data_IF_967753204873
#
_entry.id   IF_967753204873
#
_cell.length_a   1.000
_cell.length_b   1.000
_cell.length_c   1.000
_cell.angle_alpha   90.00
_cell.angle_beta   90.00
_cell.angle_gamma   90.00
#
_symmetry.space_group_name_H-M   'P 1'
#
loop_
_entity.id
_entity.type
_entity.pdbx_description
1 polymer ?
#
# COMPACT_ATOMS: atom_id res chain seq x y z
N UNK A 1 -11.96 -9.63 4.85
CA UNK A 1 -10.83 -9.25 3.51
C UNK A 1 -11.41 -9.99 2.78
N UNK A 2 -11.68 -9.51 1.17
CA UNK A 2 -12.38 -10.02 0.39
C UNK A 2 -11.69 -10.90 -0.62
N UNK A 3 -10.36 -11.34 -0.21
CA UNK A 3 -9.51 -11.68 -1.30
C UNK A 3 -10.17 -13.00 -2.26
N UNK A 4 -9.56 -13.62 -3.28
CA UNK A 4 -10.38 -14.29 -3.78
C UNK A 4 -9.03 -14.86 -4.09
N UNK A 5 -8.53 -16.27 -3.67
CA UNK A 5 -7.48 -17.21 -3.52
C UNK A 5 -7.89 -18.68 -2.62
N UNK A 6 -7.12 -19.85 -2.92
CA UNK A 6 -6.87 -20.75 -2.28
C UNK A 6 -8.30 -21.65 -3.16
N UNK A 7 -8.52 -22.66 -2.43
CA UNK A 7 -9.22 -23.58 -2.93
C UNK A 7 -11.13 -23.39 -2.78
N UNK A 8 -10.94 -22.66 -2.38
CA UNK A 8 -12.44 -21.72 -2.67
C UNK A 8 -12.82 -20.04 -3.92
N UNK A 9 -11.24 -20.33 -4.14
CA UNK A 9 -11.10 -19.61 -5.12
C UNK A 9 -12.48 -19.43 -6.55
N UNK A 10 -13.18 -18.28 -6.94
CA UNK A 10 -13.84 -18.40 -7.88
C UNK A 10 -14.66 -19.28 -7.87
N UNK A 11 -15.53 -19.11 -6.48
CA UNK A 11 -16.32 -20.07 -6.13
C UNK A 11 -16.67 -21.55 -6.27
N UNK A 12 -15.44 -22.44 -6.24
CA UNK A 12 -15.32 -23.67 -6.11
C UNK A 12 -16.00 -24.36 -4.97
N UNK A 13 -16.33 -24.06 -4.18
CA UNK A 13 -16.68 -24.76 -2.87
C UNK A 13 -18.31 -23.70 -2.43
N UNK A 14 -18.05 -22.75 -3.19
CA UNK A 14 -19.41 -22.23 -2.24
C UNK A 14 -19.31 -20.75 -2.85
N UNK A 15 -20.41 -20.33 -2.99
CA UNK A 15 -20.56 -18.29 -3.52
C UNK A 15 -19.64 -17.93 -2.08
N UNK A 16 -18.32 -17.57 -2.72
CA UNK A 16 -17.09 -16.97 -1.42
C UNK A 16 -17.49 -15.46 -1.61
N UNK A 17 -17.39 -14.99 -0.27
CA UNK A 17 -17.43 -13.57 0.30
C UNK A 17 -15.85 -12.83 -0.26
N UNK A 18 -16.04 -13.10 -1.25
CA UNK A 18 -15.17 -11.97 -2.30
C UNK A 18 -15.56 -10.88 -2.79
N UNK A 19 -14.26 -9.84 -3.46
CA UNK A 19 -14.96 -8.54 -3.33
C UNK A 19 -16.12 -7.78 -4.30
N UNK A 20 -15.93 -9.17 -5.55
CA UNK A 20 -16.63 -9.48 -6.71
C UNK A 20 -18.48 -10.05 -6.54
N UNK A 21 -18.37 -10.45 -5.63
CA UNK A 21 -19.43 -11.11 -4.70
C UNK A 21 -19.63 -10.59 -3.96
N UNK A 22 -19.47 -9.29 -3.02
CA UNK A 22 -20.07 -9.02 -1.98
C UNK A 22 -21.04 -7.55 -2.42
N UNK A 23 -20.90 -7.53 -3.76
CA UNK A 23 -21.32 -6.35 -4.25
C UNK A 23 -22.69 -6.31 -4.32
N UNK A 24 -23.41 -5.52 -3.45
CA UNK A 24 -24.55 -5.19 -3.30
C UNK A 24 -25.43 -5.86 -2.00
N UNK A 25 -24.40 -6.19 -1.12
CA UNK A 25 -24.66 -6.95 0.22
C UNK A 25 -24.68 -5.90 1.55
N UNK A 26 -23.95 -4.88 1.44
CA UNK A 26 -23.87 -4.11 2.31
C UNK A 26 -22.54 -4.25 3.34
N UNK A 27 -22.22 -5.47 2.73
CA UNK A 27 -20.79 -5.82 3.64
C UNK A 27 -19.34 -5.23 2.82
N UNK A 28 -18.90 -4.74 3.82
CA UNK A 28 -17.42 -4.34 3.94
C UNK A 28 -16.55 -4.42 3.37
N UNK A 29 -15.94 -4.25 2.35
CA UNK A 29 -14.07 -4.99 2.00
C UNK A 29 -13.33 -4.24 1.92
N UNK A 30 -11.72 -4.57 1.81
CA UNK A 30 -10.96 -3.36 2.04
C UNK A 30 -10.68 -3.63 0.26
N UNK A 31 -10.22 -2.18 0.03
CA UNK A 31 -9.95 -2.19 -1.24
C UNK A 31 -8.47 -2.04 -1.59
N UNK A 32 -8.03 -2.51 -2.54
CA UNK A 32 -6.50 -3.17 -2.45
C UNK A 32 -5.89 -2.26 -3.78
N UNK A 33 -6.96 -1.91 -4.52
CA UNK A 33 -6.77 -1.12 -5.71
C UNK A 33 -5.79 0.33 -5.45
N UNK A 34 -6.72 1.37 -4.51
CA UNK A 34 -6.18 2.67 -4.45
C UNK A 34 -4.84 2.31 -3.41
N UNK A 35 -4.65 1.34 -2.31
CA UNK A 35 -3.39 1.04 -1.90
C UNK A 35 -1.97 0.65 -2.32
N UNK A 36 -2.08 -0.20 -3.27
CA UNK A 36 -1.34 -0.59 -4.25
C UNK A 36 -0.94 0.49 -5.59
N UNK A 37 -1.66 1.35 -6.21
CA UNK A 37 -1.71 2.17 -7.14
C UNK A 37 -0.57 3.64 -5.65
N UNK A 38 -1.10 3.82 -4.42
CA UNK A 38 -0.51 4.48 -3.57
C UNK A 38 0.72 4.39 -3.36
N UNK A 39 1.07 3.09 -2.43
CA UNK A 39 2.16 2.29 -1.45
C UNK A 39 3.60 1.84 -3.04
N UNK A 40 3.05 1.45 -3.87
CA UNK A 40 3.47 0.87 -5.25
C UNK A 40 3.84 -0.51 -5.00
N UNK A 41 4.14 -1.43 -6.12
CA UNK A 41 4.62 -2.90 -5.55
C UNK A 41 3.40 -3.85 -5.55
N UNK A 42 3.30 -5.01 -4.30
CA UNK A 42 2.43 -5.83 -4.49
C UNK A 42 2.88 -6.28 -2.66
N UNK A 43 1.74 -6.74 -2.15
CA UNK A 43 2.14 -7.56 -0.75
C UNK A 43 3.35 -8.94 -0.62
N UNK A 44 3.50 -9.32 -2.05
CA UNK A 44 4.45 -10.33 -1.90
C UNK A 44 5.91 -10.13 -2.26
N UNK A 45 6.23 -8.99 -2.60
CA UNK A 45 7.36 -8.55 -2.80
C UNK A 45 8.24 -8.85 -2.22
N UNK A 46 9.57 -8.89 -2.32
CA UNK A 46 11.08 -8.90 -1.80
C UNK A 46 11.87 -8.90 -2.93
N UNK A 47 13.41 -8.58 -2.07
CA UNK A 47 15.02 -8.21 -2.55
C UNK A 47 14.73 -6.91 -3.46
N UNK A 48 14.84 -6.20 -4.52
CA UNK A 48 15.24 -5.17 -5.15
C UNK A 48 13.90 -5.11 -6.01
N UNK A 49 12.52 -5.90 -5.84
CA UNK A 49 11.32 -5.09 -6.00
C UNK A 49 10.69 -4.25 -5.01
N UNK A 50 10.76 -4.41 -3.52
CA UNK A 50 10.63 -3.91 -2.74
C UNK A 50 11.32 -2.05 -2.79
N UNK A 51 12.18 -2.08 -2.98
CA UNK A 51 12.63 -0.68 -3.88
C UNK A 51 12.40 -0.15 -4.85
N UNK A 52 12.26 -0.43 -6.13
CA UNK A 52 11.97 -0.65 -7.26
C UNK A 52 10.95 -0.39 -7.77
N UNK A 53 9.75 -1.00 -7.36
CA UNK A 53 8.69 -0.59 -7.78
C UNK A 53 7.97 0.50 -6.92
N UNK A 54 7.97 1.93 -7.20
CA UNK A 54 8.01 2.95 -6.37
C UNK A 54 6.31 2.94 -6.82
N UNK A 55 5.18 3.97 -6.06
CA UNK A 55 3.92 3.88 -6.35
C UNK A 55 3.52 5.48 -6.26
N UNK A 56 2.66 5.81 -6.58
CA UNK A 56 2.04 7.56 -6.52
C UNK A 56 2.77 8.16 -5.64
N UNK A 57 2.39 7.90 -4.12
CA UNK A 57 3.16 8.43 -3.06
C UNK A 57 4.63 9.11 -3.16
N UNK A 58 5.31 7.58 -3.61
CA UNK A 58 6.72 7.70 -3.56
C UNK A 58 7.72 7.87 -4.51
N UNK A 59 7.43 8.72 -5.43
CA UNK A 59 8.53 8.86 -6.34
C UNK A 59 8.46 8.48 -7.80
N UNK A 60 7.03 7.41 -8.18
CA UNK A 60 6.94 6.95 -8.87
C UNK A 60 7.28 7.75 -10.26
N UNK A 61 8.00 7.16 -11.39
CA UNK A 61 7.95 8.00 -12.56
C UNK A 61 9.33 9.49 -11.71
N UNK A 62 8.50 10.27 -11.08
CA UNK A 62 8.90 11.81 -10.91
C UNK A 62 10.09 12.41 -10.37
N UNK A 63 10.58 11.17 -9.58
CA UNK A 63 11.52 11.13 -8.30
C UNK A 63 11.63 9.57 -8.16
N UNK A 64 12.36 9.00 -9.25
CA UNK A 64 12.95 7.61 -9.32
C UNK A 64 14.13 7.15 -8.08
N UNK A 65 13.85 6.61 -7.66
CA UNK A 65 15.24 5.68 -7.28
C UNK A 65 16.17 5.52 -7.61
N UNK A 66 17.57 4.78 -6.98
CA UNK A 66 18.43 3.73 -7.50
C UNK A 66 17.97 2.71 -8.38
N UNK A 67 16.23 1.79 -8.05
CA UNK A 67 16.09 1.00 -8.33
C UNK A 67 15.50 1.08 -9.60
N UNK A 68 14.83 2.57 -9.55
CA UNK A 68 13.61 2.44 -10.51
C UNK A 68 13.71 2.47 -11.83
N UNK A 69 12.80 1.60 -12.23
CA UNK A 69 12.73 1.08 -14.22
C UNK A 69 11.10 1.34 -14.40
N UNK A 70 10.29 1.84 -13.76
CA UNK A 70 9.14 2.49 -14.41
C UNK A 70 8.88 3.22 -15.71
N UNK A 71 8.16 3.06 -16.85
CA UNK A 71 8.24 3.35 -17.82
C UNK A 71 6.92 4.53 -17.33
N UNK A 72 7.24 6.16 -18.44
CA UNK A 72 6.65 7.17 -17.99
C UNK A 72 5.02 7.49 -17.93
N UNK A 73 4.61 6.03 -18.39
CA UNK A 73 3.15 5.70 -18.45
C UNK A 73 2.56 5.44 -17.13
N UNK A 74 3.10 4.71 -16.01
CA UNK A 74 3.41 4.10 -15.02
C UNK A 74 2.73 5.27 -14.04
N UNK A 75 3.04 6.24 -13.95
CA UNK A 75 2.57 8.00 -13.39
C UNK A 75 1.34 7.89 -13.57
N UNK A 76 0.84 7.95 -14.88
CA UNK A 76 -0.74 8.81 -14.88
C UNK A 76 -1.20 7.30 -14.65
N UNK A 77 -1.19 6.07 -15.21
CA UNK A 77 -1.87 4.89 -14.75
C UNK A 77 -2.27 5.06 -13.39
N UNK A 78 -1.29 4.98 -12.55
CA UNK A 78 -1.04 4.59 -10.89
C UNK A 78 -2.23 6.29 -10.43
N UNK A 79 -2.01 6.85 -11.19
CA UNK A 79 -3.11 8.31 -10.76
C UNK A 79 -4.21 8.01 -10.66
N UNK A 80 -4.87 7.17 -12.09
CA UNK A 80 -6.05 6.93 -12.74
C UNK A 80 -6.62 5.79 -11.19
N UNK A 81 -5.98 4.90 -10.60
CA UNK A 81 -5.97 3.64 -9.53
C UNK A 81 -6.64 4.75 -8.52
N UNK A 82 -5.87 5.41 -7.88
CA UNK A 82 -5.42 6.86 -7.01
C UNK A 82 -7.26 7.27 -7.17
N UNK A 83 -7.32 7.94 -8.51
CA UNK A 83 -9.28 8.45 -8.11
C UNK A 83 -10.11 7.36 -8.72
N UNK A 84 -9.66 6.05 -8.81
CA UNK A 84 -10.91 4.73 -8.88
C UNK A 84 -11.24 4.51 -6.82
N UNK A 85 -9.55 4.71 -6.37
CA UNK A 85 -10.28 4.75 -4.53
C UNK A 85 -10.54 5.82 -4.14
N UNK A 86 -10.56 7.07 -4.44
CA UNK A 86 -11.20 8.32 -4.10
C UNK A 86 -12.75 7.99 -4.50
N UNK A 87 -13.02 8.00 -5.51
CA UNK A 87 -14.05 7.56 -6.02
C UNK A 87 -14.69 6.18 -5.44
N UNK A 88 -14.61 5.64 -4.54
CA UNK A 88 -14.75 4.25 -3.59
C UNK A 88 -14.86 3.22 -4.24
N UNK A 89 -14.26 2.77 -5.45
CA UNK A 89 -14.42 1.64 -6.22
C UNK A 89 -15.42 1.48 -6.79
N UNK A 90 -16.65 2.57 -6.61
CA UNK A 90 -18.02 2.34 -7.17
C UNK A 90 -17.85 1.98 -8.81
N UNK A 91 -18.77 0.51 -8.91
CA UNK A 91 -18.61 -0.02 -10.27
C UNK A 91 -19.19 1.27 -11.69
N UNK A 92 -20.49 1.47 -11.30
CA UNK A 92 -20.94 2.64 -12.38
C UNK A 92 -20.46 3.90 -12.08
N UNK A 93 -19.73 4.24 -11.36
CA UNK A 93 -18.61 6.03 -11.39
C UNK A 93 -18.25 5.68 -12.74
N UNK A 94 -17.99 6.94 -13.57
CA UNK A 94 -17.19 7.11 -14.48
C UNK A 94 -16.38 8.61 -14.62
N UNK A 95 -14.88 8.04 -14.74
CA UNK A 95 -14.25 8.85 -14.71
C UNK A 95 -13.23 8.81 -15.88
N UNK A 96 -12.77 10.32 -16.41
CA UNK A 96 -11.57 10.50 -17.72
C UNK A 96 -10.31 10.04 -17.41
N UNK A 97 -10.17 8.84 -17.84
CA UNK A 97 -8.57 8.32 -17.48
C UNK A 97 -7.06 8.86 -18.24
N UNK A 98 -6.02 8.85 -17.88
CA UNK A 98 -5.40 9.36 -18.54
C UNK A 98 -5.45 9.30 -20.17
N UNK A 99 -5.52 8.52 -20.86
CA UNK A 99 -5.73 8.38 -22.14
C UNK A 99 -7.00 9.40 -22.45
N UNK A 100 -7.71 10.22 -22.02
CA UNK A 100 -8.74 10.38 -22.57
C UNK A 100 -9.90 9.98 -22.35
N UNK A 101 -10.51 8.56 -22.23
CA UNK A 101 -11.23 8.21 -22.47
C UNK A 101 -11.95 7.97 -21.09
N UNK A 102 -13.60 7.76 -21.03
CA UNK A 102 -14.79 7.91 -20.63
C UNK A 102 -14.87 6.42 -20.16
N UNK A 103 -13.93 6.08 -18.64
CA UNK A 103 -14.78 4.81 -18.27
C UNK A 103 -15.34 4.57 -17.08
N UNK A 104 -16.06 3.59 -17.01
CA UNK A 104 -16.73 3.10 -15.52
C UNK A 104 -15.60 2.59 -14.91
N UNK A 105 -15.57 2.59 -13.78
CA UNK A 105 -14.61 1.98 -12.57
C UNK A 105 -14.67 0.43 -12.75
N UNK A 106 -15.76 -0.14 -13.16
CA UNK A 106 -15.33 -1.96 -13.90
C UNK A 106 -14.69 -1.75 -14.64
N UNK A 107 -15.06 -0.81 -15.59
CA UNK A 107 -14.30 -0.95 -16.86
C UNK A 107 -12.53 -0.75 -16.92
N UNK A 108 -12.65 0.07 -15.70
CA UNK A 108 -10.71 -0.03 -15.46
C UNK A 108 -9.70 -1.44 -14.99
N UNK A 109 -9.02 -1.47 -15.59
CA UNK A 109 -8.17 -3.06 -15.35
C UNK A 109 -7.36 -2.75 -13.89
N UNK A 110 -7.22 -3.21 -12.93
CA UNK A 110 -6.73 -3.57 -11.43
C UNK A 110 -5.94 -4.62 -12.07
N UNK A 111 -5.06 -5.32 -12.66
CA UNK A 111 -4.45 -6.91 -12.86
C UNK A 111 -5.54 -7.53 -13.78
N UNK A 112 -6.08 -8.50 -13.75
CA UNK A 112 -7.02 -9.28 -14.13
C UNK A 112 -8.23 -9.15 -13.50
N UNK A 113 -8.78 -8.22 -12.77
CA UNK A 113 -9.64 -8.04 -12.31
C UNK A 113 -10.17 -6.30 -12.45
N UNK A 114 -11.35 -6.16 -12.52
CA UNK A 114 -12.14 -4.36 -12.62
C UNK A 114 -11.24 -3.90 -11.40
N UNK A 115 -11.23 -2.65 -11.61
CA UNK A 115 -10.70 -1.78 -10.62
C UNK A 115 -12.18 -0.97 -9.27
N UNK A 116 -13.18 -1.47 -10.31
CA UNK A 116 -14.68 -0.87 -9.75
C UNK A 116 -15.15 -2.22 -9.05
N UNK A 117 -15.54 -2.13 -7.81
CA UNK A 117 -16.12 -3.49 -8.01
C UNK A 117 -17.33 -3.24 -6.63
N UNK A 118 -17.54 -2.38 -5.88
CA UNK A 118 -18.31 -2.00 -5.08
C UNK A 118 -19.94 -1.53 -5.65
N UNK A 119 -21.07 -1.51 -5.36
CA UNK A 119 -22.51 -0.98 -5.63
C UNK A 119 -22.31 0.17 -4.76
N UNK A 120 -21.83 0.34 -3.26
CA UNK A 120 -22.18 1.52 -2.53
C UNK A 120 -20.88 1.91 -1.78
N UNK A 121 -20.54 2.71 -1.33
CA UNK A 121 -19.73 3.39 -0.83
C UNK A 121 -18.94 2.45 0.69
N UNK A 122 -20.10 1.98 1.23
CA UNK A 122 -20.19 0.91 2.41
C UNK A 122 -19.48 0.25 2.54
N UNK A 123 -19.44 -0.02 1.31
CA UNK A 123 -18.97 -1.91 0.90
C UNK A 123 -17.34 -1.80 0.74
N UNK A 124 -16.65 -0.61 0.76
CA UNK A 124 -15.55 -0.43 0.49
C UNK A 124 -14.56 0.34 1.64
N UNK A 125 -13.66 -0.64 2.02
CA UNK A 125 -12.68 0.12 3.53
C UNK A 125 -11.48 0.55 2.61
N UNK A 126 -10.81 1.61 2.30
CA UNK A 126 -10.25 2.33 2.01
C UNK A 126 -9.20 2.23 3.05
N UNK A 127 -7.74 1.94 2.26
CA UNK A 127 -6.30 1.80 3.27
C UNK A 127 -5.46 2.32 2.54
N UNK A 128 -3.75 2.90 3.10
CA UNK A 128 -2.74 2.49 2.94
C UNK A 128 -1.91 1.98 3.53
N UNK A 129 -1.89 1.70 4.60
CA UNK A 129 -1.18 0.59 5.59
C UNK A 129 -2.45 -0.11 6.41
N UNK A 130 -1.81 -1.40 7.12
CA UNK A 130 -2.60 -2.56 7.83
C UNK A 130 -1.42 -2.88 8.37
N UNK A 131 -1.79 -3.51 9.68
CA UNK A 131 -1.29 -4.83 10.32
C UNK A 131 -0.15 -5.60 9.75
N UNK A 132 -0.58 -6.18 9.06
CA UNK A 132 0.27 -6.70 7.89
C UNK A 132 0.53 -6.12 6.63
N UNK A 133 2.26 -6.47 6.37
CA UNK A 133 2.91 -6.15 5.48
C UNK A 133 3.64 -4.75 6.41
N UNK A 134 4.22 -3.69 5.45
CA UNK A 134 5.35 -3.08 6.15
C UNK A 134 4.62 -1.63 6.41
N UNK A 135 4.11 -0.59 7.46
CA UNK A 135 3.99 0.38 7.71
C UNK A 135 4.32 1.19 6.50
N UNK A 136 3.44 2.40 6.59
CA UNK A 136 3.55 3.12 5.17
C UNK A 136 4.75 4.00 5.33
N UNK A 137 4.99 3.92 6.71
CA UNK A 137 6.16 5.02 6.71
C UNK A 137 7.92 4.12 6.72
N UNK A 138 7.41 2.84 6.53
CA UNK A 138 8.83 1.96 6.54
C UNK A 138 8.83 1.46 5.11
N UNK A 139 7.31 1.37 4.38
CA UNK A 139 7.15 1.34 3.00
C UNK A 139 8.04 2.43 2.09
N UNK A 140 7.59 4.00 2.66
CA UNK A 140 8.32 4.90 2.28
C UNK A 140 9.87 5.21 2.25
N UNK A 141 10.25 4.39 3.63
CA UNK A 141 11.50 4.12 3.68
C UNK A 141 12.25 3.48 2.50
N UNK A 142 11.85 2.37 2.28
CA UNK A 142 12.48 1.32 1.31
C UNK A 142 12.57 2.25 -0.07
N UNK A 143 11.18 3.25 -0.55
CA UNK A 143 10.82 3.36 -2.10
C UNK A 143 11.13 4.92 -2.50
N UNK A 144 11.03 5.88 -1.37
CA UNK A 144 11.55 6.99 -1.45
C UNK A 144 13.22 7.36 -2.20
N UNK A 145 13.27 8.40 -3.01
CA UNK A 145 14.74 8.58 -2.97
C UNK A 145 15.19 8.57 -1.70
N UNK A 146 17.10 8.41 -1.56
CA UNK A 146 17.67 8.23 -0.05
C UNK A 146 17.57 9.63 0.74
N UNK A 147 18.22 10.21 -0.34
CA UNK A 147 18.44 11.48 -0.16
C UNK A 147 17.19 12.56 0.25
N UNK A 148 15.89 12.12 0.20
CA UNK A 148 14.44 12.90 0.38
C UNK A 148 14.64 12.78 1.59
N UNK A 149 14.17 14.00 2.24
CA UNK A 149 14.61 14.61 3.59
C UNK A 149 13.52 14.00 4.64
N UNK A 150 13.94 14.03 5.98
CA UNK A 150 12.43 13.78 7.18
C UNK A 150 11.22 14.63 6.77
N UNK A 151 11.64 15.73 6.13
CA UNK A 151 10.39 16.69 6.03
C UNK A 151 9.32 16.08 5.00
N UNK A 152 9.81 15.91 3.93
CA UNK A 152 9.17 15.40 2.91
C UNK A 152 8.62 14.07 3.24
N UNK A 153 9.46 13.10 3.53
CA UNK A 153 9.00 11.81 4.13
C UNK A 153 7.92 11.83 5.40
N UNK A 154 7.50 13.16 5.76
CA UNK A 154 6.67 13.07 6.84
C UNK A 154 5.54 13.81 5.93
N UNK A 155 5.81 14.87 5.15
CA UNK A 155 4.67 14.98 4.51
C UNK A 155 4.07 14.02 3.11
N UNK A 156 4.58 12.87 2.58
CA UNK A 156 4.37 12.21 1.84
C UNK A 156 3.80 10.81 2.85
N UNK A 157 4.10 10.46 4.03
CA UNK A 157 3.41 10.51 4.78
C UNK A 157 1.51 10.91 4.76
N UNK A 158 1.50 12.05 5.25
CA UNK A 158 0.22 12.97 6.03
C UNK A 158 -0.56 12.60 4.47
N UNK A 159 0.08 13.26 3.17
CA UNK A 159 -0.24 12.95 1.69
C UNK A 159 -1.20 11.32 1.75
N UNK A 160 -0.66 10.28 2.20
CA UNK A 160 -0.79 9.03 2.44
C UNK A 160 -2.54 8.89 3.23
N UNK A 161 -2.33 9.25 4.41
CA UNK A 161 -3.64 9.70 5.28
C UNK A 161 -4.26 10.30 4.73
N UNK A 162 -4.44 11.35 3.92
CA UNK A 162 -5.53 12.27 2.98
C UNK A 162 -6.13 11.45 2.03
N UNK A 163 -5.53 10.65 1.31
CA UNK A 163 -6.19 9.99 0.32
C UNK A 163 -7.06 9.16 0.67
N UNK A 164 -6.58 8.59 2.04
CA UNK A 164 -7.57 7.59 2.86
C UNK A 164 -8.70 8.63 3.23
N UNK A 165 -8.75 9.51 4.57
CA UNK A 165 -9.42 10.19 4.80
C UNK A 165 -10.67 11.37 3.83
N UNK A 166 -9.90 11.58 2.80
CA UNK A 166 -11.16 12.15 1.91
C UNK A 166 -11.56 11.45 0.51
N UNK A 167 -11.16 9.87 0.96
CA UNK A 167 -11.74 9.01 0.17
C UNK A 167 -13.47 8.63 0.42
N UNK A 168 -13.74 8.63 -0.82
CA UNK A 168 -15.33 8.10 -0.75
C UNK A 168 -15.22 6.52 -0.44
N UNK A 169 -16.41 6.17 0.71
CA UNK A 169 -16.16 4.39 1.42
C UNK A 169 -15.86 4.62 2.69
N UNK A 170 -15.59 3.91 3.45
CA UNK A 170 -14.93 3.57 4.92
C UNK A 170 -13.55 3.86 4.81
N UNK A 171 -13.31 5.01 6.01
CA UNK A 171 -11.23 4.99 5.83
C UNK A 171 -10.78 4.26 7.31
N UNK A 172 -9.78 3.47 7.10
CA UNK A 172 -9.00 2.97 7.41
C UNK A 172 -7.93 3.47 8.29
N UNK A 173 -7.24 3.10 9.01
CA UNK A 173 -6.34 3.61 9.50
C UNK A 173 -5.34 2.71 10.50
N UNK A 174 -4.13 2.01 10.25
CA UNK A 174 -3.59 1.33 11.25
C UNK A 174 -2.96 2.60 12.40
N UNK A 175 -3.02 1.73 13.52
CA UNK A 175 -2.63 2.22 14.60
C UNK A 175 -1.21 2.61 14.63
N UNK A 176 -1.10 3.95 14.82
CA UNK A 176 0.67 4.62 15.02
C UNK A 176 1.28 5.13 13.17
N UNK A 177 0.38 5.27 12.76
CA UNK A 177 0.01 5.76 11.08
C UNK A 177 0.15 7.62 10.98
N UNK A 178 -0.49 8.10 12.11
CA UNK A 178 -0.61 9.17 12.45
C UNK A 178 0.93 9.36 12.73
N UNK A 179 1.79 8.91 13.95
CA UNK A 179 3.00 9.41 14.15
C UNK A 179 4.12 8.50 13.89
N UNK A 180 3.73 8.61 12.63
CA UNK A 180 4.96 7.71 11.42
C UNK A 180 5.65 6.45 11.84
N UNK A 181 4.91 5.32 12.57
CA UNK A 181 4.96 4.33 13.01
C UNK A 181 5.96 3.60 12.18
N UNK A 182 7.31 3.24 12.81
CA UNK A 182 7.78 2.08 11.82
C UNK A 182 8.02 0.79 12.69
N UNK A 183 8.22 -0.50 12.29
CA UNK A 183 8.19 -1.81 12.66
C UNK A 183 9.74 -2.59 12.53
N UNK A 184 10.85 -1.24 12.10
CA UNK A 184 12.16 -1.43 11.59
C UNK A 184 12.11 -2.28 10.06
N UNK A 185 11.19 -2.19 9.60
CA UNK A 185 11.30 -2.43 8.05
C UNK A 185 10.84 -4.08 8.41
N UNK A 186 10.30 -4.25 9.34
CA UNK A 186 9.94 -5.86 9.07
C UNK A 186 8.08 -5.53 8.46
N UNK A 187 7.94 -6.60 7.53
CA UNK A 187 7.01 -7.29 6.79
C UNK A 187 5.87 -7.77 6.82
N UNK A 188 6.19 -8.60 8.69
CA UNK A 188 5.35 -9.67 8.72
C UNK A 188 4.99 -9.81 10.56
N UNK A 189 5.18 -8.72 10.99
CA UNK A 189 5.33 -8.90 12.72
C UNK A 189 4.55 -9.31 13.72
N UNK A 190 3.68 -10.16 13.08
CA UNK A 190 2.50 -11.12 13.79
C UNK A 190 3.48 -11.43 15.41
N UNK A 191 4.82 -11.78 15.08
CA UNK A 191 5.46 -12.89 16.31
C UNK A 191 6.46 -12.17 16.54
N UNK A 192 6.77 -10.72 16.29
CA UNK A 192 8.03 -10.02 16.41
C UNK A 192 7.99 -9.24 17.81
N UNK A 193 7.15 -9.48 18.77
CA UNK A 193 7.01 -9.33 20.26
C UNK A 193 7.10 -7.79 20.25
N UNK A 194 6.93 -7.26 21.21
CA UNK A 194 6.71 -5.73 21.85
C UNK A 194 7.68 -5.08 21.02
N UNK A 195 9.18 -4.84 21.11
CA UNK A 195 10.25 -4.47 20.49
C UNK A 195 9.65 -4.18 18.95
N UNK A 196 9.67 -4.95 18.28
CA UNK A 196 9.29 -4.69 16.48
C UNK A 196 7.95 -3.84 16.44
N UNK A 197 6.89 -4.26 17.09
CA UNK A 197 5.44 -3.40 17.19
C UNK A 197 5.40 -2.34 18.01
N UNK A 198 6.58 -2.06 18.56
CA UNK A 198 6.30 -0.56 19.62
C UNK A 198 5.64 0.50 19.06
N UNK A 199 4.35 0.87 20.33
CA UNK A 199 3.79 2.27 19.79
C UNK A 199 4.16 3.29 20.61
N UNK A 200 5.01 4.05 20.34
CA UNK A 200 5.51 4.99 21.33
C UNK A 200 5.10 6.35 21.52
N UNK A 201 3.67 6.32 22.41
CA UNK A 201 2.82 7.71 23.12
C UNK A 201 3.78 8.83 23.51
N UNK A 202 4.59 8.89 23.83
CA UNK A 202 5.24 9.83 24.40
C UNK A 202 5.95 10.67 22.96
N UNK A 203 6.23 10.52 21.90
CA UNK A 203 5.78 10.79 20.55
C UNK A 203 7.89 11.12 20.34
N UNK A 204 8.65 10.80 21.22
CA UNK A 204 9.87 10.55 21.10
C UNK A 204 10.68 9.86 19.89
N UNK A 205 10.36 8.37 19.69
CA UNK A 205 10.67 7.54 18.49
C UNK A 205 9.19 7.09 17.88
N UNK A 206 9.73 6.98 16.62
CA UNK A 206 8.75 5.62 15.77
C UNK A 206 9.70 4.80 15.97
N UNK A 207 10.28 4.67 16.63
CA UNK A 207 10.85 3.11 16.28
C UNK A 207 11.50 2.64 15.05
N UNK A 208 12.19 3.60 14.67
CA UNK A 208 12.65 3.13 12.79
C UNK A 208 13.96 2.48 13.32
N UNK A 209 14.92 2.50 12.53
CA UNK A 209 16.00 2.09 12.76
C UNK A 209 16.75 1.04 14.23
N UNK A 210 16.09 0.33 14.69
CA UNK A 210 15.68 -0.70 16.27
C UNK A 210 16.65 -1.83 16.03
N UNK A 211 17.12 -2.31 14.81
CA UNK A 211 17.58 -3.65 14.52
C UNK A 211 16.99 -4.25 12.84
N UNK A 212 17.81 -4.98 12.55
CA UNK A 212 16.89 -5.76 11.29
C UNK A 212 15.97 -7.32 12.01
N UNK A 213 15.04 -6.35 11.33
CA UNK A 213 13.35 -7.30 11.19
C UNK A 213 13.62 -8.87 11.27
N UNK A 214 12.68 -9.85 11.97
CA UNK A 214 13.30 -11.56 11.71
C UNK A 214 13.59 -11.81 10.72
N UNK A 215 14.37 -12.94 10.93
CA UNK A 215 14.99 -13.71 9.33
C UNK A 215 13.96 -14.20 8.42
N UNK A 216 12.66 -15.04 9.21
CA UNK A 216 11.93 -15.76 8.26
C UNK A 216 11.22 -15.17 7.41
N UNK A 217 10.62 -13.91 7.58
CA UNK A 217 10.48 -12.78 6.75
C UNK A 217 11.32 -12.25 6.23
N UNK A 218 11.44 -11.41 6.38
CA UNK A 218 12.74 -10.41 6.02
C UNK A 218 13.87 -10.86 5.34
N UNK A 219 14.07 -11.76 5.36
CA UNK A 219 15.69 -12.39 4.29
C UNK A 219 15.61 -11.97 3.38
N UNK A 220 14.64 -12.17 2.59
CA UNK A 220 14.34 -12.14 1.03
C UNK A 220 15.37 -13.05 -0.05
N UNK A 221 15.35 -12.97 -0.95
CA UNK A 221 16.02 -13.68 -1.71
C UNK A 221 17.58 -13.64 -1.74
N UNK A 222 18.19 -14.79 -1.52
CA UNK A 222 19.69 -14.42 -1.31
C UNK A 222 20.27 -13.60 0.17
N UNK A 223 19.35 -13.50 0.53
CA UNK A 223 19.40 -12.36 1.68
C UNK A 223 19.88 -10.80 1.42
N UNK A 224 19.12 -10.55 0.19
CA UNK A 224 18.68 -9.15 -0.73
C UNK A 224 17.74 -8.27 0.31
N UNK A 225 16.47 -9.25 0.80
CA UNK A 225 15.68 -8.23 1.83
C UNK A 225 16.17 -7.42 2.71
N UNK A 226 17.67 -8.22 3.86
CA UNK A 226 18.52 -8.09 4.50
C UNK A 226 19.26 -7.12 4.56
N UNK A 227 19.78 -7.27 2.92
CA UNK A 227 20.79 -5.79 2.94
C UNK A 227 20.40 -4.59 2.63
N UNK A 228 19.17 -4.53 1.81
CA UNK A 228 18.67 -3.68 1.62
C UNK A 228 18.07 -2.81 3.10
N UNK A 229 17.64 -3.28 3.65
CA UNK A 229 17.04 -2.96 5.43
C UNK A 229 18.10 -2.81 6.22
N UNK A 230 19.69 -2.96 6.10
CA UNK A 230 20.68 -2.93 6.77
C UNK A 230 20.81 -1.40 5.94
N UNK A 231 21.05 -1.54 4.95
CA UNK A 231 21.19 0.12 3.93
C UNK A 231 20.72 1.34 4.73
N UNK A 232 18.80 1.12 5.06
CA UNK A 232 17.96 2.06 5.12
C UNK A 232 17.91 2.18 6.93
N UNK A 233 18.47 1.20 7.59
CA UNK A 233 18.12 1.21 8.62
C UNK A 233 19.88 1.99 9.18
N UNK A 234 20.55 2.31 8.40
CA UNK A 234 21.73 2.87 9.01
C UNK A 234 22.12 4.29 8.44
N UNK A 235 20.78 4.64 8.09
CA UNK A 235 20.81 6.30 7.70
C UNK A 235 20.18 7.19 8.83
N UNK A 236 20.71 8.35 9.14
CA UNK A 236 19.99 9.09 10.07
C UNK A 236 19.07 10.21 9.74
N UNK A 237 18.66 9.88 8.33
CA UNK A 237 18.14 11.00 7.57
C UNK A 237 17.12 10.37 7.18
N UNK A 238 16.38 8.85 7.37
CA UNK A 238 15.33 8.21 6.98
C UNK A 238 14.61 8.34 8.95
#
# INVERSE_FOLDING_TARGET
EGWNFGEVADGARFVQASQLSLNGSGIGSFSDRGRDAARGGSPGESGNDSVARQGWLNGLVYAPNALAHAEPEALPMAADLIRVGLAGSLRGYALTTWRGETLRLDQIAYGNQPAGYASEPGEVVNYVENHDNQTLFDNNAMKLPLDTSPAERARVQLLGAALVAFSQGVAYFHAGQDILRSKSLDRNSYDSGDWFNRLDWTYQTNHFGTGLPPRQDNFGPDGRGWALARERLARPGI
#
